data_IF_922919498544
#
_entry.id   IF_922919498544
#
_cell.length_a   1.000
_cell.length_b   1.000
_cell.length_c   1.000
_cell.angle_alpha   90.00
_cell.angle_beta   90.00
_cell.angle_gamma   90.00
#
_symmetry.space_group_name_H-M   'P 1'
#
loop_
_entity.id
_entity.type
_entity.pdbx_description
1 polymer ?
#
# COMPACT_ATOMS: atom_id res chain seq x y z
N UNK A 1 32.77 25.21 42.56
CA UNK A 1 32.78 24.74 42.42
C UNK A 1 32.03 24.60 41.84
N UNK A 2 32.04 24.32 41.51
CA UNK A 2 31.95 23.50 40.56
C UNK A 2 30.73 23.01 40.47
N UNK A 3 29.67 23.44 40.17
CA UNK A 3 28.53 23.11 40.40
C UNK A 3 27.86 22.55 38.77
N UNK A 4 28.53 22.79 38.48
CA UNK A 4 27.84 22.92 37.27
C UNK A 4 27.28 21.93 37.16
N UNK A 5 27.72 21.58 36.63
CA UNK A 5 27.73 20.40 35.99
C UNK A 5 26.68 19.56 35.72
N UNK A 6 25.82 19.69 36.10
CA UNK A 6 24.94 19.31 36.00
C UNK A 6 24.40 19.21 35.32
N UNK A 7 24.18 20.02 34.90
CA UNK A 7 23.05 20.17 33.47
C UNK A 7 23.03 19.11 32.79
N UNK A 8 23.62 19.31 32.52
CA UNK A 8 23.58 18.31 30.92
C UNK A 8 23.29 17.21 31.25
N UNK A 9 22.93 16.88 31.94
CA UNK A 9 22.09 15.27 31.68
C UNK A 9 21.46 15.35 31.05
N UNK A 10 20.51 15.96 31.05
CA UNK A 10 19.60 16.37 30.65
C UNK A 10 19.03 16.14 29.38
N UNK A 11 19.55 16.69 28.70
CA UNK A 11 19.49 16.69 27.44
C UNK A 11 19.47 14.86 27.02
N UNK A 12 19.85 14.55 26.84
CA UNK A 12 20.00 13.42 26.52
C UNK A 12 18.60 12.70 26.56
N UNK A 13 17.79 13.06 27.06
CA UNK A 13 16.43 12.45 26.82
C UNK A 13 15.95 12.91 25.74
N UNK A 14 16.12 13.77 25.59
CA UNK A 14 15.06 14.05 24.32
C UNK A 14 15.57 13.14 23.31
N UNK A 15 16.11 13.03 23.06
CA UNK A 15 16.92 12.40 21.97
C UNK A 15 16.11 10.85 21.34
N UNK A 16 15.56 10.48 22.38
CA UNK A 16 14.75 9.32 22.38
C UNK A 16 13.98 9.57 21.44
N UNK A 17 12.82 9.70 21.84
CA UNK A 17 11.66 9.81 21.17
C UNK A 17 11.72 10.05 20.02
N UNK A 18 12.53 10.34 19.20
CA UNK A 18 12.64 10.53 17.82
C UNK A 18 12.13 9.40 17.15
N UNK A 19 12.63 8.80 17.52
CA UNK A 19 12.21 7.55 16.64
C UNK A 19 11.08 7.01 16.68
N UNK A 20 10.07 6.80 16.11
CA UNK A 20 9.03 6.16 16.41
C UNK A 20 8.92 5.64 14.80
N UNK A 21 8.67 5.67 14.59
CA UNK A 21 8.68 4.84 13.54
C UNK A 21 7.90 5.28 12.79
N UNK A 22 7.13 5.04 12.57
CA UNK A 22 6.53 4.93 11.71
C UNK A 22 7.08 4.41 10.46
N UNK A 23 6.88 3.27 10.62
CA UNK A 23 6.90 2.86 9.61
C UNK A 23 6.27 2.32 8.97
N UNK A 24 5.15 2.82 8.87
CA UNK A 24 3.90 2.48 8.00
C UNK A 24 3.50 3.60 6.90
N UNK A 25 4.25 3.60 5.55
CA UNK A 25 4.07 4.69 5.06
C UNK A 25 2.58 4.73 3.74
N UNK A 26 1.55 5.31 3.80
CA UNK A 26 0.46 4.93 2.41
C UNK A 26 1.23 5.52 1.15
N UNK A 27 0.95 5.05 0.10
CA UNK A 27 1.41 5.02 -1.13
C UNK A 27 0.14 4.65 -1.99
N UNK A 28 0.42 5.56 -2.81
CA UNK A 28 -0.91 5.38 -3.97
C UNK A 28 0.11 4.68 -5.15
N UNK A 29 -0.47 3.81 -5.86
CA UNK A 29 -0.26 3.24 -7.20
C UNK A 29 -0.93 3.11 -8.31
N UNK A 30 -0.85 3.38 -9.57
CA UNK A 30 -1.44 3.76 -10.64
C UNK A 30 -1.93 2.09 -11.55
N UNK A 31 -2.29 1.26 -11.85
CA UNK A 31 -1.39 0.92 -12.97
C UNK A 31 -2.15 -0.50 -13.31
N UNK A 32 -1.80 -1.45 -14.33
CA UNK A 32 -2.76 -2.03 -14.57
C UNK A 32 -2.56 -3.98 -13.78
N UNK A 33 -3.62 -4.49 -13.60
CA UNK A 33 -3.22 -5.56 -12.77
C UNK A 33 -3.01 -7.33 -13.37
N UNK A 34 -1.66 -7.13 -13.14
CA UNK A 34 -1.04 -8.63 -14.36
C UNK A 34 -1.33 -9.77 -13.60
N UNK A 35 -1.96 -9.96 -12.30
CA UNK A 35 -2.17 -11.06 -11.32
C UNK A 35 -3.06 -10.88 -10.09
N UNK A 36 -4.15 -11.65 -9.89
CA UNK A 36 -4.57 -11.39 -8.38
C UNK A 36 -5.43 -13.19 -8.21
N UNK A 37 -4.51 -13.64 -6.77
CA UNK A 37 -4.63 -14.46 -6.19
C UNK A 37 -5.41 -14.66 -5.14
N UNK A 38 -6.40 -14.93 -4.56
CA UNK A 38 -6.50 -14.13 -3.36
C UNK A 38 -6.25 -15.21 -2.49
N UNK A 39 -6.10 -16.50 -3.30
CA UNK A 39 -6.64 -17.36 -2.06
C UNK A 39 -4.41 -17.69 -1.52
N UNK A 40 -3.36 -16.96 -2.26
CA UNK A 40 -2.39 -17.01 -2.03
C UNK A 40 -2.20 -15.39 -1.47
N UNK A 41 -2.73 -14.73 -1.65
CA UNK A 41 -3.02 -13.04 -1.49
C UNK A 41 -2.67 -12.29 -1.85
N UNK A 42 -2.47 -12.49 -3.11
CA UNK A 42 -1.33 -11.77 -3.87
C UNK A 42 -2.15 -11.30 -5.24
N UNK A 43 -1.35 -10.21 -4.79
CA UNK A 43 -1.66 -8.54 -6.25
C UNK A 43 -0.59 -8.12 -6.54
N UNK A 44 -0.38 -8.58 -8.20
CA UNK A 44 0.84 -7.95 -8.80
C UNK A 44 -0.21 -7.07 -9.81
N UNK A 45 0.86 -5.55 -10.25
CA UNK A 45 0.11 -4.52 -10.24
C UNK A 45 1.45 -4.03 -11.26
N UNK A 46 1.40 -4.01 -12.51
CA UNK A 46 2.34 -3.21 -13.16
C UNK A 46 2.53 -1.77 -13.34
N UNK A 47 2.96 -0.71 -12.90
CA UNK A 47 2.90 0.56 -12.84
C UNK A 47 3.12 1.23 -14.13
N UNK A 48 3.57 2.68 -14.49
CA UNK A 48 3.22 3.25 -15.85
C UNK A 48 4.42 2.69 -16.48
N UNK A 49 5.67 2.83 -15.81
CA UNK A 49 7.02 2.46 -16.12
C UNK A 49 7.12 1.06 -16.24
N UNK A 50 6.58 0.08 -16.05
CA UNK A 50 6.54 -1.13 -16.72
C UNK A 50 6.87 -1.52 -15.31
N UNK A 51 7.49 -1.17 -14.29
CA UNK A 51 7.73 -1.84 -13.01
C UNK A 51 6.74 -2.38 -12.56
N UNK A 52 7.03 -3.86 -12.04
CA UNK A 52 5.83 -4.79 -11.28
C UNK A 52 5.76 -4.18 -9.54
N UNK A 53 4.68 -4.15 -9.28
CA UNK A 53 4.39 -3.98 -7.57
C UNK A 53 3.62 -5.19 -7.34
N UNK A 54 4.19 -6.08 -6.27
CA UNK A 54 3.55 -7.16 -5.48
C UNK A 54 3.00 -6.59 -4.18
N UNK A 55 1.69 -6.84 -3.58
CA UNK A 55 0.96 -6.20 -2.69
C UNK A 55 0.04 -7.33 -2.41
N UNK A 56 0.50 -7.46 -0.76
CA UNK A 56 -0.65 -8.18 -0.62
C UNK A 56 -1.90 -7.89 -0.03
N UNK A 57 -2.97 -8.89 -0.53
CA UNK A 57 -4.39 -8.81 -0.02
C UNK A 57 -5.03 -9.73 0.63
N UNK A 58 -6.05 -9.69 1.33
CA UNK A 58 -6.58 -10.39 2.20
C UNK A 58 -8.37 -9.78 2.18
N UNK A 59 -8.96 -10.41 3.04
CA UNK A 59 -11.07 -10.22 2.96
C UNK A 59 -10.91 -8.89 2.93
N UNK A 60 -9.90 -8.53 3.56
CA UNK A 60 -10.41 -7.14 4.32
C UNK A 60 -9.93 -5.88 3.23
N UNK A 61 -9.34 -6.01 2.49
CA UNK A 61 -8.95 -5.25 1.43
C UNK A 61 -10.11 -4.45 1.01
N UNK A 62 -10.29 -2.98 1.25
CA UNK A 62 -11.67 -2.57 0.41
C UNK A 62 -11.75 -2.56 -1.35
N UNK A 63 -12.35 -2.94 -1.75
CA UNK A 63 -12.43 -3.45 -3.43
C UNK A 63 -13.34 -2.23 -3.84
N UNK A 64 -13.34 -1.09 -4.85
CA UNK A 64 -14.36 -0.23 -5.00
C UNK A 64 -14.82 -0.59 -6.61
N UNK A 65 -15.75 -0.68 -6.96
CA UNK A 65 -16.03 -1.12 -8.70
C UNK A 65 -17.35 0.02 -8.68
N UNK A 66 -17.01 0.87 -9.86
CA UNK A 66 -18.84 1.93 -10.22
C UNK A 66 -19.20 2.59 -8.54
N UNK A 67 -18.66 2.99 -7.78
CA UNK A 67 -18.76 3.66 -6.22
C UNK A 67 -19.09 2.28 -5.72
N UNK A 68 -19.48 1.10 -5.95
CA UNK A 68 -20.15 0.42 -5.13
C UNK A 68 -18.96 -0.88 -4.52
N UNK A 69 -18.86 -1.11 -3.28
CA UNK A 69 -18.13 -2.01 -2.51
C UNK A 69 -18.11 -2.82 -2.97
N UNK A 70 -17.28 -3.70 -3.39
CA UNK A 70 -17.36 -5.41 -4.14
C UNK A 70 -15.85 -5.94 -3.12
N UNK A 71 -15.76 -7.43 -3.75
CA UNK A 71 -14.64 -8.14 -2.86
C UNK A 71 -13.81 -8.73 -4.05
N UNK A 72 -12.84 -9.10 -3.73
CA UNK A 72 -11.69 -9.34 -4.62
C UNK A 72 -11.97 -10.18 -5.82
N UNK A 73 -12.85 -10.82 -5.91
CA UNK A 73 -13.53 -11.19 -7.19
C UNK A 73 -13.56 -10.60 -8.42
N UNK A 74 -13.56 -9.18 -8.28
CA UNK A 74 -13.82 -8.34 -9.10
C UNK A 74 -13.11 -8.20 -9.75
N UNK A 75 -11.94 -7.82 -9.35
CA UNK A 75 -10.06 -7.84 -9.82
C UNK A 75 -10.02 -8.51 -10.63
N UNK A 76 -9.69 -8.27 -11.70
CA UNK A 76 -9.07 -9.04 -12.72
C UNK A 76 -7.91 -8.90 -13.47
N UNK A 77 -7.14 -9.55 -13.95
CA UNK A 77 -5.95 -9.17 -14.93
C UNK A 77 -6.76 -8.06 -16.21
N UNK A 78 -5.65 -7.47 -16.16
CA UNK A 78 -5.67 -6.31 -17.77
C UNK A 78 -6.22 -5.32 -16.95
N UNK A 79 -7.21 -5.18 -15.80
CA UNK A 79 -7.79 -4.18 -15.36
C UNK A 79 -6.83 -2.73 -15.16
N UNK A 80 -7.56 -1.75 -14.73
CA UNK A 80 -6.56 -0.62 -14.50
C UNK A 80 -7.29 -0.18 -13.27
N UNK A 81 -6.51 0.26 -12.62
CA UNK A 81 -6.64 0.21 -10.64
C UNK A 81 -5.84 1.20 -10.37
N UNK A 82 -6.13 1.69 -8.94
CA UNK A 82 -5.63 2.41 -8.54
C UNK A 82 -5.70 1.93 -7.58
N UNK A 83 -4.50 1.68 -6.42
CA UNK A 83 -4.13 1.28 -5.37
C UNK A 83 -3.62 1.68 -4.28
N UNK A 84 -4.34 1.93 -3.16
CA UNK A 84 -3.75 2.26 -1.50
C UNK A 84 -3.05 1.56 -1.16
N UNK A 85 -1.72 1.21 -0.77
CA UNK A 85 -1.21 0.33 -0.27
C UNK A 85 -0.16 0.80 1.18
N UNK A 86 0.26 -0.06 1.79
CA UNK A 86 0.68 0.48 3.09
C UNK A 86 2.47 -0.10 3.01
N UNK A 87 3.26 0.90 3.24
CA UNK A 87 4.54 0.04 2.41
C UNK A 87 5.43 0.06 4.50
N UNK A 88 5.91 -1.07 4.77
CA UNK A 88 6.09 -1.94 6.07
C UNK A 88 7.14 -2.19 5.65
N UNK A 89 8.54 -1.73 6.05
CA UNK A 89 9.59 -2.39 6.67
C UNK A 89 9.55 -4.32 6.73
N UNK A 90 10.40 -4.73 6.19
CA UNK A 90 10.56 -6.48 6.61
C UNK A 90 9.08 -6.81 6.20
N UNK A 91 8.28 -6.53 5.61
CA UNK A 91 7.41 -7.16 5.12
C UNK A 91 6.71 -6.51 3.76
N UNK A 92 6.04 -7.45 2.94
CA UNK A 92 5.45 -7.16 1.72
C UNK A 92 4.42 -5.72 2.16
N UNK A 93 4.28 -4.76 1.00
CA UNK A 93 3.31 -4.08 1.10
C UNK A 93 1.97 -4.80 1.17
N UNK A 94 1.20 -3.89 1.52
CA UNK A 94 -0.36 -4.27 2.15
C UNK A 94 -1.44 -3.69 1.19
N UNK A 95 -1.88 -3.86 0.49
CA UNK A 95 -3.12 -3.24 -0.60
C UNK A 95 -4.01 -3.13 0.43
N UNK A 96 -4.96 -1.54 0.81
CA UNK A 96 -5.74 -1.33 1.78
C UNK A 96 -6.81 -1.16 0.72
N UNK A 97 -7.27 -0.73 -0.43
CA UNK A 97 -7.89 -0.11 -0.95
C UNK A 97 -7.69 -0.31 -2.42
N UNK A 98 -8.89 -1.02 -2.92
CA UNK A 98 -8.56 -1.04 -4.97
C UNK A 98 -9.41 -0.63 -5.33
N UNK A 99 -9.33 0.68 -6.48
CA UNK A 99 -10.38 1.17 -7.20
C UNK A 99 -10.08 1.04 -8.68
N UNK A 100 -11.64 0.46 -8.79
CA UNK A 100 -11.31 0.25 -10.50
C UNK A 100 -11.51 1.32 -10.97
N UNK A 101 -10.28 1.57 -12.02
CA UNK A 101 -10.56 2.66 -12.86
C UNK A 101 -11.21 2.49 -14.33
N UNK A 102 -11.44 1.39 -14.39
CA UNK A 102 -11.54 1.38 -15.91
C UNK A 102 -11.70 -0.22 -16.23
N UNK A 103 -12.42 -0.29 -17.02
CA UNK A 103 -12.51 -1.08 -17.52
C UNK A 103 -11.59 -2.31 -18.13
N UNK A 104 -12.15 -2.93 -18.88
CA UNK A 104 -11.48 -3.86 -19.28
C UNK A 104 -11.61 -3.47 -20.75
N UNK A 105 -10.41 -2.90 -21.13
CA UNK A 105 -10.15 -2.99 -22.24
C UNK A 105 -11.25 -3.12 -23.48
N UNK A 106 -11.43 -4.20 -23.59
CA UNK A 106 -11.69 -4.59 -24.46
C UNK A 106 -13.11 -4.57 -24.39
N UNK A 107 -13.75 -4.56 -23.80
CA UNK A 107 -14.56 -4.45 -24.18
C UNK A 107 -15.04 -4.06 -24.88
N UNK A 108 -15.37 -3.48 -25.45
CA UNK A 108 -15.47 -2.44 -26.17
C UNK A 108 -15.69 -3.17 -26.99
N UNK A 109 -16.13 -3.11 -27.40
CA UNK A 109 -16.94 -2.99 -28.01
C UNK A 109 -17.12 -3.22 -29.00
N UNK A 110 -17.63 -2.58 -29.06
CA UNK A 110 -17.99 -2.87 -29.34
C UNK A 110 -18.24 -3.04 -29.98
#
# INVERSE_FOLDING_TARGET
MSPRRAAFGLLAASALWAAPTAAHEERLLVGRVEAIDPARKLLIVSGDGGERHRLEVDPETEVIACRTRSGLDVVRAGGLVRVKYLEKPGSPPEAQSILLLGGEPERVRR
#
